data_IF_033175054896
#
_entry.id   IF_033175054896
#
_cell.length_a   1.000
_cell.length_b   1.000
_cell.length_c   1.000
_cell.angle_alpha   90.00
_cell.angle_beta   90.00
_cell.angle_gamma   90.00
#
_symmetry.space_group_name_H-M   'P 1'
#
loop_
_entity.id
_entity.type
_entity.pdbx_description
1 polymer ?
#
# COMPACT_ATOMS: atom_id res chain seq x y z
N UNK A 1 -1.76 71.17 -3.03
CA UNK A 1 -1.26 70.32 -4.12
C UNK A 1 -0.13 69.31 -3.22
N UNK A 2 -0.17 69.42 -1.59
CA UNK A 2 0.40 69.18 -0.98
C UNK A 2 0.08 68.20 -0.64
N UNK A 3 -1.32 67.39 -0.20
CA UNK A 3 -2.41 66.10 0.14
C UNK A 3 -1.52 64.90 -1.06
N UNK A 4 -1.43 65.31 -2.36
CA UNK A 4 -2.00 63.89 -2.93
C UNK A 4 -0.29 63.23 -2.93
N UNK A 5 0.35 63.70 -3.02
CA UNK A 5 2.04 63.28 -2.61
C UNK A 5 2.58 62.44 -1.43
N UNK A 6 1.74 62.75 -0.26
CA UNK A 6 1.98 62.18 1.13
C UNK A 6 0.94 61.36 0.95
N UNK A 7 -0.02 60.73 0.31
CA UNK A 7 -1.10 59.39 0.32
C UNK A 7 0.00 58.59 -0.17
N UNK A 8 0.18 58.95 -1.27
CA UNK A 8 1.37 58.17 -2.27
C UNK A 8 2.83 57.78 -1.48
N UNK A 9 3.22 58.34 -0.70
CA UNK A 9 4.48 57.54 -0.02
C UNK A 9 3.95 56.41 1.35
N UNK A 10 2.50 57.40 1.98
CA UNK A 10 1.82 56.21 2.98
C UNK A 10 1.23 55.16 2.13
N UNK A 11 1.03 54.90 0.85
CA UNK A 11 0.29 53.75 0.27
C UNK A 11 1.54 52.80 -0.15
N UNK A 12 2.64 53.54 -0.76
CA UNK A 12 3.68 52.55 -0.62
C UNK A 12 4.81 52.55 0.03
N UNK A 13 4.73 52.99 1.66
CA UNK A 13 5.31 52.77 2.79
C UNK A 13 4.60 51.18 3.26
N UNK A 14 2.74 51.14 3.31
CA UNK A 14 2.38 50.17 3.37
C UNK A 14 2.06 49.23 2.39
N UNK A 15 2.72 49.25 1.08
CA UNK A 15 2.68 48.07 0.36
C UNK A 15 4.04 47.11 0.50
N UNK A 16 4.98 48.31 1.23
CA UNK A 16 6.25 47.43 1.45
C UNK A 16 6.51 46.80 2.94
N UNK A 17 5.34 47.60 4.21
CA UNK A 17 5.65 47.08 4.90
C UNK A 17 4.47 45.35 4.77
N UNK A 18 3.41 45.41 3.84
CA UNK A 18 3.08 44.04 3.39
C UNK A 18 3.73 43.05 2.97
N UNK A 19 4.73 43.92 1.97
CA UNK A 19 5.75 42.37 1.57
C UNK A 19 6.49 42.27 2.10
N UNK A 20 7.18 42.73 2.70
CA UNK A 20 8.09 42.52 4.21
C UNK A 20 7.66 41.41 5.00
N UNK A 21 6.34 41.77 5.26
CA UNK A 21 5.26 41.02 6.40
C UNK A 21 5.27 39.39 5.59
N UNK A 22 4.74 39.37 4.23
CA UNK A 22 4.77 38.05 3.58
C UNK A 22 5.94 37.47 3.36
N UNK A 23 7.15 38.37 2.85
CA UNK A 23 8.20 37.52 3.31
C UNK A 23 8.81 36.91 4.56
N UNK A 24 8.59 37.58 5.27
CA UNK A 24 8.86 37.07 7.14
C UNK A 24 8.17 35.57 6.94
N UNK A 25 6.76 35.79 6.73
CA UNK A 25 6.03 34.97 7.05
C UNK A 25 6.37 33.83 6.39
N UNK A 26 6.57 33.77 4.85
CA UNK A 26 7.41 32.92 4.21
C UNK A 26 8.55 31.99 4.78
N UNK A 27 9.57 33.13 5.26
CA UNK A 27 10.42 32.92 6.01
C UNK A 27 10.45 31.81 7.14
N UNK A 28 9.54 32.05 7.95
CA UNK A 28 9.33 31.78 9.45
C UNK A 28 8.36 29.80 8.88
N UNK A 29 7.54 29.85 7.58
CA UNK A 29 6.87 28.60 7.11
C UNK A 29 8.25 27.89 7.05
N UNK A 30 9.32 28.47 5.66
CA UNK A 30 10.48 27.45 5.14
C UNK A 30 11.38 27.26 6.47
N UNK A 31 11.81 27.77 7.56
CA UNK A 31 12.20 27.33 8.29
C UNK A 31 11.68 26.45 9.58
N UNK A 32 10.34 26.48 9.37
CA UNK A 32 9.73 25.63 10.46
C UNK A 32 9.79 24.22 9.69
N UNK A 33 9.74 24.17 8.23
CA UNK A 33 9.80 22.79 7.08
C UNK A 33 11.00 22.23 7.34
N UNK A 34 12.40 23.40 7.92
CA UNK A 34 13.70 22.68 7.40
C UNK A 34 14.05 22.12 8.67
N UNK A 35 13.37 22.79 10.03
CA UNK A 35 13.29 22.24 11.45
C UNK A 35 12.93 20.73 11.12
N UNK A 36 11.51 20.71 10.54
CA UNK A 36 10.76 19.22 10.70
C UNK A 36 11.64 18.31 10.01
N UNK A 37 12.14 18.96 8.66
CA UNK A 37 12.88 18.04 7.96
C UNK A 37 14.60 17.22 8.80
N UNK A 38 15.31 18.74 9.49
CA UNK A 38 15.96 17.84 10.18
C UNK A 38 16.05 16.82 10.99
N UNK A 39 14.98 17.10 11.86
CA UNK A 39 14.14 16.31 12.84
C UNK A 39 14.08 15.17 12.48
N UNK A 40 13.63 14.79 11.34
CA UNK A 40 13.16 13.59 10.68
C UNK A 40 14.56 12.64 10.64
N UNK A 41 15.64 13.89 9.62
CA UNK A 41 16.79 12.79 9.15
C UNK A 41 17.36 12.72 10.58
N UNK A 42 17.60 13.25 11.64
CA UNK A 42 18.54 13.27 13.48
C UNK A 42 17.89 11.78 13.47
N UNK A 43 16.56 11.61 13.66
CA UNK A 43 15.38 10.21 13.80
C UNK A 43 15.98 9.16 12.77
N UNK A 44 16.08 9.44 11.88
CA UNK A 44 16.46 8.42 10.30
C UNK A 44 18.20 8.02 10.90
N UNK A 45 19.32 9.43 11.75
CA UNK A 45 20.37 8.76 11.91
C UNK A 45 20.53 8.38 13.09
N UNK A 46 19.74 8.07 14.19
CA UNK A 46 19.73 7.68 15.23
C UNK A 46 19.10 5.84 14.91
N UNK A 47 18.06 5.67 14.06
CA UNK A 47 17.64 4.21 13.69
C UNK A 47 18.89 3.72 13.06
N UNK A 48 19.97 4.47 12.30
CA UNK A 48 20.65 3.79 11.32
C UNK A 48 22.06 3.61 12.17
N UNK A 49 22.19 4.13 13.43
CA UNK A 49 22.98 4.05 14.23
C UNK A 49 23.13 2.45 15.18
N UNK A 50 21.55 2.65 15.44
CA UNK A 50 20.94 1.39 16.35
C UNK A 50 21.24 -0.27 15.62
N UNK A 51 20.95 0.33 13.76
CA UNK A 51 20.70 -1.18 13.34
C UNK A 51 22.47 -1.51 13.09
N UNK A 52 23.60 -0.08 12.75
CA UNK A 52 24.82 -0.22 12.77
C UNK A 52 25.69 -1.38 13.84
N UNK A 53 25.17 -0.74 15.18
CA UNK A 53 25.44 -1.42 16.65
C UNK A 53 25.23 -2.96 17.18
N UNK A 54 23.10 -3.09 16.26
CA UNK A 54 23.26 -4.17 16.26
C UNK A 54 24.41 -5.15 14.96
N UNK A 55 24.48 -4.93 14.17
CA UNK A 55 24.88 -5.65 13.47
C UNK A 55 26.39 -5.85 13.54
N UNK A 56 26.98 -4.84 14.03
CA UNK A 56 28.66 -5.16 14.99
C UNK A 56 28.01 -5.99 15.97
N UNK A 57 27.39 -6.12 16.76
CA UNK A 57 26.77 -7.34 18.40
C UNK A 57 27.05 -8.78 17.52
N UNK A 58 25.94 -8.46 16.34
CA UNK A 58 26.03 -9.92 15.66
C UNK A 58 26.84 -10.76 15.25
N UNK A 59 27.79 -9.57 14.00
CA UNK A 59 29.37 -9.70 13.87
C UNK A 59 30.43 -10.57 14.86
N UNK A 60 30.15 -10.10 15.80
CA UNK A 60 31.01 -10.34 17.04
C UNK A 60 30.71 -11.05 17.93
N UNK A 61 29.16 -11.69 17.87
CA UNK A 61 29.23 -13.37 18.24
C UNK A 61 29.10 -14.01 17.08
N UNK A 62 29.17 -14.11 15.87
CA UNK A 62 29.94 -14.83 14.69
C UNK A 62 31.11 -14.76 14.52
N UNK A 63 31.93 -14.46 15.09
CA UNK A 63 33.53 -14.53 15.31
C UNK A 63 33.66 -15.49 16.55
N UNK A 64 32.86 -15.15 17.63
CA UNK A 64 33.45 -15.93 18.72
C UNK A 64 32.89 -17.79 18.50
N UNK A 65 31.47 -17.87 18.01
CA UNK A 65 31.38 -19.02 17.50
C UNK A 65 32.28 -19.69 16.38
N UNK A 66 32.85 -18.74 15.43
CA UNK A 66 33.98 -19.24 14.84
C UNK A 66 35.36 -19.55 15.25
N UNK A 67 35.75 -18.87 15.82
CA UNK A 67 36.73 -19.18 16.82
C UNK A 67 36.48 -20.53 17.94
N UNK A 68 35.54 -20.44 18.42
CA UNK A 68 35.24 -21.80 19.39
C UNK A 68 35.36 -22.87 18.41
N UNK A 69 34.79 -22.78 16.87
CA UNK A 69 34.45 -23.69 15.73
C UNK A 69 35.84 -24.59 15.56
N UNK A 70 37.03 -23.32 15.46
CA UNK A 70 38.24 -23.44 14.89
C UNK A 70 38.86 -23.98 16.05
N UNK A 71 38.78 -23.75 17.42
CA UNK A 71 39.72 -24.76 18.77
C UNK A 71 39.13 -25.76 18.80
N UNK A 72 37.82 -26.20 18.29
CA UNK A 72 37.50 -27.66 18.77
C UNK A 72 38.20 -28.51 17.37
N UNK A 73 38.10 -27.80 16.11
CA UNK A 73 39.12 -28.90 14.96
C UNK A 73 40.13 -28.80 15.23
N UNK A 74 41.15 -27.97 15.77
CA UNK A 74 42.04 -28.11 16.41
C UNK A 74 42.80 -29.56 17.50
N UNK A 75 41.94 -28.78 19.10
CA UNK A 75 41.58 -30.19 19.74
C UNK A 75 41.40 -31.47 19.10
N UNK A 76 40.32 -31.87 17.95
CA UNK A 76 40.22 -32.63 17.60
C UNK A 76 41.31 -33.25 16.47
N UNK A 77 41.96 -32.45 15.65
CA UNK A 77 42.74 -32.55 15.21
C UNK A 77 44.39 -33.14 15.35
N UNK A 78 44.27 -32.89 17.13
CA UNK A 78 45.16 -33.01 17.78
C UNK A 78 44.79 -34.89 18.51
N UNK A 79 43.56 -34.51 19.18
CA UNK A 79 43.38 -35.91 18.92
C UNK A 79 43.79 -37.28 18.48
N UNK A 80 43.33 -36.65 17.55
CA UNK A 80 43.49 -37.31 16.22
C UNK A 80 44.74 -38.19 15.87
N UNK A 81 45.82 -37.21 15.72
CA UNK A 81 47.52 -37.42 16.25
C UNK A 81 47.76 -38.29 16.85
N UNK A 82 47.43 -37.96 17.82
CA UNK A 82 47.27 -38.81 19.22
C UNK A 82 47.30 -39.86 19.36
N UNK A 83 46.15 -40.51 19.03
CA UNK A 83 45.44 -41.66 18.61
C UNK A 83 46.57 -42.65 17.53
N UNK A 84 46.55 -41.51 16.49
CA UNK A 84 47.36 -42.55 14.96
C UNK A 84 48.48 -42.92 15.76
N UNK A 85 49.38 -42.15 16.32
CA UNK A 85 50.63 -42.66 16.71
C UNK A 85 50.45 -43.77 18.00
N UNK A 86 49.59 -43.69 19.11
CA UNK A 86 48.96 -44.76 19.82
C UNK A 86 49.01 -46.03 19.02
N UNK A 87 48.55 -45.86 18.30
CA UNK A 87 48.13 -46.62 17.37
C UNK A 87 48.83 -47.98 16.45
N UNK A 88 50.26 -47.16 16.05
CA UNK A 88 51.45 -46.94 15.70
C UNK A 88 52.34 -47.65 16.35
N UNK A 89 52.18 -47.80 17.71
CA UNK A 89 53.02 -47.66 19.21
C UNK A 89 52.42 -49.52 19.30
N UNK A 90 51.22 -49.48 19.24
CA UNK A 90 50.35 -50.56 19.48
C UNK A 90 50.06 -51.69 18.47
N UNK A 91 50.61 -51.91 17.21
CA UNK A 91 50.90 -52.70 16.52
C UNK A 91 52.08 -52.82 15.98
N UNK A 92 53.52 -52.04 16.31
CA UNK A 92 54.50 -52.15 17.15
C UNK A 92 54.67 -53.93 17.71
N UNK A 93 53.67 -53.00 19.05
CA UNK A 93 54.27 -54.10 19.81
C UNK A 93 53.32 -55.45 19.68
N UNK A 94 52.24 -55.47 18.79
CA UNK A 94 51.70 -56.63 17.86
C UNK A 94 52.69 -57.29 17.38
N UNK A 95 53.12 -56.88 16.74
CA UNK A 95 54.26 -57.23 15.47
C UNK A 95 55.36 -58.05 16.39
N UNK A 96 56.03 -57.29 17.26
CA UNK A 96 57.33 -57.97 17.93
C UNK A 96 56.55 -59.23 18.89
N UNK A 97 55.51 -58.86 19.58
CA UNK A 97 54.88 -60.67 20.14
C UNK A 97 53.89 -61.82 19.17
N UNK A 98 54.01 -61.12 18.01
CA UNK A 98 53.46 -61.95 16.71
C UNK A 98 54.81 -62.59 16.63
N UNK A 99 56.10 -62.22 16.24
CA UNK A 99 57.19 -62.94 15.91
C UNK A 99 57.97 -63.85 17.38
N UNK A 100 57.72 -63.22 18.21
CA UNK A 100 58.14 -63.82 19.85
C UNK A 100 57.60 -65.47 19.87
N UNK A 101 55.71 -65.43 19.67
CA UNK A 101 55.03 -66.52 19.99
C UNK A 101 55.03 -67.24 18.44
N UNK A 102 55.58 -66.78 16.90
CA UNK A 102 55.99 -67.80 16.35
C UNK A 102 57.32 -68.64 16.59
N UNK A 103 58.09 -67.78 17.32
CA UNK A 103 59.41 -68.51 17.62
C UNK A 103 59.57 -69.38 18.95
N UNK A 104 58.55 -69.41 19.66
CA UNK A 104 58.24 -69.82 20.67
C UNK A 104 57.65 -70.94 20.08
N UNK A 105 56.80 -71.30 19.48
CA UNK A 105 55.89 -72.12 19.08
C UNK A 105 57.04 -72.97 17.79
N UNK A 106 58.00 -72.63 17.27
CA UNK A 106 59.41 -73.54 16.94
C UNK A 106 59.54 -74.32 17.51
N UNK A 107 60.16 -73.03 18.86
CA UNK A 107 60.98 -73.98 19.58
C UNK A 107 60.25 -75.35 20.82
N UNK A 108 58.90 -74.41 20.73
CA UNK A 108 58.54 -76.15 20.87
C UNK A 108 58.30 -77.29 20.22
N UNK A 109 57.80 -77.20 18.93
CA UNK A 109 58.07 -78.39 17.97
C UNK A 109 59.40 -78.86 17.73
N UNK A 110 60.66 -78.31 18.43
CA UNK A 110 61.70 -78.97 18.03
C UNK A 110 61.93 -80.01 19.89
N UNK A 111 61.29 -79.04 21.10
CA UNK A 111 61.22 -80.00 22.24
C UNK A 111 60.56 -81.12 21.64
N UNK A 112 59.10 -81.14 21.28
CA UNK A 112 58.11 -82.17 20.99
C UNK A 112 58.90 -83.12 19.86
N UNK A 113 60.02 -82.73 19.06
CA UNK A 113 60.27 -84.13 18.05
C UNK A 113 61.91 -84.47 18.74
N UNK A 114 62.45 -83.86 19.89
CA UNK A 114 63.28 -84.16 21.04
C UNK A 114 62.64 -85.27 22.08
N UNK A 115 61.64 -85.16 22.52
CA UNK A 115 60.71 -85.63 23.59
C UNK A 115 60.14 -86.82 22.87
N UNK A 116 59.98 -87.03 21.39
CA UNK A 116 59.82 -88.00 20.74
C UNK A 116 60.97 -88.98 20.84
N UNK A 117 61.94 -88.20 20.29
CA UNK A 117 63.21 -89.63 20.25
C UNK A 117 63.62 -89.78 21.42
N UNK A 118 63.42 -89.32 22.24
CA UNK A 118 64.20 -89.46 23.55
C UNK A 118 62.82 -90.59 24.50
N UNK A 119 61.64 -90.65 24.03
CA UNK A 119 60.78 -91.55 24.29
C UNK A 119 61.18 -93.08 23.45
N UNK A 120 61.26 -92.87 22.16
CA UNK A 120 61.71 -94.24 21.63
C UNK A 120 63.00 -94.45 21.88
N UNK A 121 63.81 -93.60 22.30
CA UNK A 121 65.32 -94.38 23.11
C UNK A 121 64.91 -95.07 24.05
N UNK A 122 64.30 -94.58 24.94
CA UNK A 122 63.99 -95.39 26.28
C UNK A 122 63.12 -96.36 26.04
N UNK A 123 62.25 -96.45 25.35
CA UNK A 123 61.30 -97.80 24.74
C UNK A 123 62.72 -99.05 24.04
N UNK A 124 63.91 -98.25 23.93
CA UNK A 124 64.92 -99.50 23.18
C UNK A 124 65.67 -100.26 24.07
N UNK A 125 65.90 -99.05 24.94
CA UNK A 125 66.70 -99.60 26.17
C UNK A 125 66.16 -100.62 27.31
N UNK A 126 64.87 -100.09 27.21
CA UNK A 126 63.83 -101.08 27.90
C UNK A 126 63.84 -102.26 27.49
N UNK A 127 63.58 -102.60 26.11
CA UNK A 127 63.67 -103.86 25.39
C UNK A 127 65.13 -104.45 25.69
N UNK A 128 65.95 -103.45 25.73
CA UNK A 128 67.40 -104.10 25.68
C UNK A 128 67.72 -105.62 27.00
N UNK A 129 67.12 -104.52 27.98
CA UNK A 129 67.26 -104.07 29.72
C UNK A 129 66.59 -105.86 30.14
N UNK A 130 65.32 -105.93 29.18
CA UNK A 130 64.47 -107.38 29.54
C UNK A 130 64.79 -108.40 28.62
N UNK A 131 65.15 -108.32 27.24
CA UNK A 131 66.27 -109.37 26.62
C UNK A 131 67.26 -109.61 27.50
N UNK A 132 68.27 -108.50 28.26
CA UNK A 132 69.42 -109.45 29.19
C UNK A 132 68.87 -110.04 30.08
N UNK A 133 67.93 -109.18 30.78
CA UNK A 133 67.26 -110.07 32.17
C UNK A 133 67.12 -111.54 31.65
N UNK A 134 66.02 -112.02 30.72
CA UNK A 134 65.99 -113.27 30.28
C UNK A 134 66.93 -114.26 30.22
N UNK A 135 67.88 -113.70 29.87
CA UNK A 135 69.30 -114.31 29.29
C UNK A 135 69.94 -114.90 30.26
N UNK A 136 70.13 -113.52 31.42
CA UNK A 136 70.55 -114.06 33.13
C UNK A 136 69.84 -115.25 33.18
N UNK A 137 68.53 -115.31 33.80
CA UNK A 137 67.83 -115.96 34.05
C UNK A 137 67.98 -117.42 33.94
N UNK A 138 68.17 -117.73 32.02
CA UNK A 138 68.57 -118.78 31.44
C UNK A 138 69.54 -119.34 31.96
N UNK A 139 70.62 -118.79 32.47
CA UNK A 139 72.47 -118.92 32.57
C UNK A 139 71.49 -119.37 33.95
N UNK A 140 71.59 -118.80 35.14
CA UNK A 140 70.91 -119.10 36.43
C UNK A 140 70.32 -120.36 36.50
N UNK A 141 69.29 -120.83 35.87
CA UNK A 141 68.84 -122.26 35.50
C UNK A 141 69.70 -123.31 35.17
N UNK A 142 70.17 -122.68 34.27
CA UNK A 142 71.54 -123.90 33.41
C UNK A 142 72.63 -124.41 35.03
N UNK A 143 72.67 -123.14 35.48
CA UNK A 143 73.98 -123.08 36.39
C UNK A 143 73.27 -124.12 38.11
N UNK A 144 72.17 -123.87 38.08
CA UNK A 144 71.33 -124.07 39.24
C UNK A 144 71.27 -126.18 38.77
N UNK A 145 70.99 -126.61 37.98
CA UNK A 145 70.60 -127.70 37.44
C UNK A 145 72.31 -128.39 37.15
N UNK A 146 73.42 -127.59 37.43
CA UNK A 146 74.68 -128.31 37.25
C UNK A 146 75.32 -128.47 38.72
N UNK A 147 74.87 -127.71 39.20
CA UNK A 147 75.46 -127.74 40.76
C UNK A 147 74.98 -129.16 42.00
N UNK A 148 73.82 -129.57 41.97
CA UNK A 148 73.20 -130.91 42.60
C UNK A 148 73.79 -130.64 44.27
N UNK A 149 73.44 -129.96 44.92
CA UNK A 149 74.17 -129.78 46.07
C UNK A 149 72.78 -129.59 46.88
N UNK A 150 72.77 -130.46 47.84
CA UNK A 150 71.69 -130.88 48.96
C UNK A 150 72.55 -130.36 50.25
N UNK A 151 72.46 -129.55 51.28
CA UNK A 151 73.18 -129.10 52.17
C UNK A 151 73.00 -130.37 53.34
N UNK A 152 74.04 -130.84 54.34
CA UNK A 152 73.97 -131.28 55.42
C UNK A 152 74.92 -131.07 56.09
N UNK A 153 74.93 -130.29 57.16
CA UNK A 153 75.52 -130.05 58.88
C UNK A 153 75.69 -131.05 59.28
N UNK A 154 76.80 -131.19 60.17
CA UNK A 154 76.90 -131.21 61.40
C UNK A 154 78.33 -130.53 61.95
N UNK A 155 78.43 -129.94 62.70
CA UNK A 155 78.98 -129.55 64.12
C UNK A 155 80.28 -130.36 64.66
N UNK A 156 81.03 -129.53 65.10
CA UNK A 156 82.18 -129.73 66.01
C UNK A 156 83.08 -130.40 65.91
N UNK A 157 84.22 -129.40 65.92
CA UNK A 157 85.48 -130.45 66.59
C UNK A 157 86.29 -128.21 67.18
N UNK A 158 86.30 -128.29 68.30
CA UNK A 158 87.44 -126.96 68.44
C UNK A 158 88.70 -127.53 68.77
N UNK A 159 89.40 -127.07 67.52
CA UNK A 159 90.89 -126.76 67.77
C UNK A 159 91.44 -125.03 67.69
N UNK A 160 92.34 -125.12 68.43
CA UNK A 160 93.09 -123.52 68.64
C UNK A 160 92.96 -122.70 67.39
N UNK A 161 92.95 -123.25 66.16
CA UNK A 161 92.30 -122.56 64.86
C UNK A 161 90.96 -122.17 65.00
N UNK A 162 90.40 -122.83 66.15
CA UNK A 162 88.82 -122.02 66.37
C UNK A 162 89.02 -120.42 67.17
N UNK A 163 89.77 -119.88 67.65
CA UNK A 163 90.06 -118.85 68.46
C UNK A 163 90.62 -117.67 67.07
N UNK A 164 91.54 -118.62 66.36
CA UNK A 164 91.67 -117.47 65.63
C UNK A 164 90.92 -117.28 64.45
N UNK A 165 90.04 -118.32 64.22
CA UNK A 165 88.69 -117.84 63.29
C UNK A 165 87.42 -117.05 63.67
N UNK A 166 87.98 -116.75 65.50
CA UNK A 166 87.29 -115.94 66.31
C UNK A 166 88.01 -114.70 66.43
N UNK A 167 88.91 -114.51 66.19
CA UNK A 167 89.64 -113.12 66.09
C UNK A 167 89.67 -112.31 64.73
N UNK A 168 89.56 -113.51 63.94
CA UNK A 168 89.66 -113.13 62.09
C UNK A 168 88.51 -112.26 62.07
N UNK A 169 87.30 -112.95 62.65
CA UNK A 169 85.54 -113.51 62.75
C UNK A 169 85.91 -111.19 63.35
N UNK A 170 86.54 -111.70 64.40
CA UNK A 170 86.23 -109.71 65.15
C UNK A 170 86.79 -109.44 64.29
N UNK A 171 87.93 -109.31 63.66
CA UNK A 171 88.60 -108.01 63.31
C UNK A 171 87.89 -107.95 61.90
N UNK A 172 87.21 -108.68 61.42
CA UNK A 172 86.62 -108.67 59.90
C UNK A 172 85.00 -108.24 60.69
N UNK A 173 84.62 -108.21 61.43
CA UNK A 173 83.25 -107.49 61.97
C UNK A 173 83.78 -105.98 62.45
N UNK A 174 85.26 -105.77 63.02
CA UNK A 174 85.22 -104.07 63.35
C UNK A 174 85.35 -103.48 62.11
N UNK A 175 86.23 -104.27 60.76
CA UNK A 175 85.84 -103.30 59.88
C UNK A 175 84.94 -103.38 59.01
N UNK A 176 83.97 -104.36 59.22
CA UNK A 176 82.53 -104.29 58.89
C UNK A 176 82.07 -102.97 59.24
N UNK A 177 81.67 -102.72 60.91
CA UNK A 177 81.76 -101.75 61.63
C UNK A 177 82.22 -100.43 61.24
N UNK A 178 83.34 -100.39 61.25
CA UNK A 178 83.69 -99.49 60.78
C UNK A 178 83.15 -98.81 59.20
N UNK A 179 83.04 -99.51 58.24
CA UNK A 179 82.58 -99.29 56.91
C UNK A 179 81.26 -98.96 56.82
N UNK A 180 80.58 -99.60 57.90
CA UNK A 180 78.91 -99.31 57.80
C UNK A 180 78.77 -97.80 58.72
N UNK A 181 79.78 -97.61 59.72
CA UNK A 181 79.55 -96.13 60.75
C UNK A 181 80.22 -94.95 59.10
N UNK A 182 81.01 -95.16 58.41
CA UNK A 182 81.81 -94.27 57.65
C UNK A 182 80.93 -94.26 56.78
N UNK A 183 80.12 -94.69 56.01
CA UNK A 183 78.86 -94.61 55.52
C UNK A 183 77.69 -94.07 55.86
N UNK A 184 77.35 -94.19 57.21
CA UNK A 184 76.01 -93.52 58.27
C UNK A 184 77.01 -92.19 57.96
N UNK A 185 77.99 -91.54 58.03
CA UNK A 185 78.78 -90.56 58.59
C UNK A 185 78.43 -89.68 57.27
N UNK A 186 79.37 -89.99 56.15
CA UNK A 186 78.82 -89.68 54.71
C UNK A 186 77.38 -89.67 54.21
N UNK A 187 75.98 -90.51 54.87
CA UNK A 187 74.91 -89.92 54.20
C UNK A 187 74.29 -89.06 55.53
N UNK A 188 74.66 -89.11 56.45
CA UNK A 188 73.96 -87.77 57.31
C UNK A 188 74.33 -86.70 57.09
N UNK A 189 76.21 -86.88 56.44
CA UNK A 189 76.65 -85.09 55.65
C UNK A 189 75.51 -84.82 54.35
N UNK A 190 75.49 -85.55 53.37
CA UNK A 190 74.29 -85.33 52.64
C UNK A 190 73.20 -84.92 52.79
N UNK A 191 72.52 -85.76 53.76
CA UNK A 191 71.09 -85.19 54.23
C UNK A 191 71.16 -83.92 54.75
N UNK A 192 72.19 -83.66 55.77
CA UNK A 192 72.22 -82.42 56.57
C UNK A 192 72.55 -81.26 55.29
N UNK A 193 73.03 -81.11 53.93
CA UNK A 193 73.47 -80.67 53.00
C UNK A 193 72.23 -79.73 52.21
N UNK A 194 71.35 -81.66 52.20
CA UNK A 194 70.01 -81.15 51.10
C UNK A 194 69.14 -80.93 52.08
N UNK A 195 68.85 -80.90 53.74
CA UNK A 195 68.01 -79.98 54.25
C UNK A 195 68.71 -78.48 54.25
N UNK A 196 69.78 -78.34 54.51
CA UNK A 196 70.53 -76.97 54.35
C UNK A 196 69.94 -76.36 52.97
N UNK A 197 69.99 -77.13 51.64
CA UNK A 197 69.27 -76.76 50.82
C UNK A 197 67.65 -76.43 50.28
N UNK A 198 67.14 -77.48 51.14
CA UNK A 198 65.62 -77.21 51.28
C UNK A 198 65.35 -75.67 51.85
N UNK A 199 66.22 -75.42 53.01
CA UNK A 199 65.67 -74.64 53.93
C UNK A 199 65.70 -73.34 53.17
N UNK A 200 66.98 -73.19 52.48
CA UNK A 200 67.01 -71.89 51.50
C UNK A 200 66.12 -71.93 50.30
N UNK A 201 66.18 -73.14 49.71
CA UNK A 201 64.79 -73.04 48.87
C UNK A 201 63.60 -72.33 49.40
N UNK A 202 63.13 -73.15 50.36
CA UNK A 202 61.78 -72.45 50.88
C UNK A 202 62.06 -71.06 51.38
N UNK A 203 62.77 -70.08 51.92
CA UNK A 203 62.91 -69.21 52.26
C UNK A 203 62.83 -68.32 51.15
N UNK A 204 63.54 -68.21 49.78
CA UNK A 204 63.33 -67.91 48.53
C UNK A 204 62.01 -68.24 47.81
N UNK A 205 61.07 -68.72 47.95
CA UNK A 205 59.83 -68.88 47.83
C UNK A 205 58.81 -68.30 48.62
N UNK A 206 59.06 -68.06 50.17
CA UNK A 206 58.04 -67.40 51.09
C UNK A 206 58.84 -65.92 50.54
N UNK A 207 60.15 -65.31 50.08
CA UNK A 207 60.40 -64.10 49.83
C UNK A 207 59.66 -63.74 48.46
N UNK A 208 59.61 -64.80 47.43
CA UNK A 208 58.64 -64.61 46.16
C UNK A 208 57.38 -64.57 46.11
N UNK A 209 56.61 -65.10 47.32
CA UNK A 209 55.06 -65.20 48.10
C UNK A 209 54.70 -63.50 48.81
N UNK A 210 55.72 -63.33 49.13
CA UNK A 210 55.43 -61.96 49.78
C UNK A 210 55.58 -60.61 48.53
N UNK A 211 56.63 -60.92 48.07
CA UNK A 211 56.62 -60.37 46.68
C UNK A 211 54.98 -59.88 45.99
N UNK A 212 54.80 -61.09 45.37
CA UNK A 212 53.27 -61.53 44.79
C UNK A 212 52.47 -61.05 45.60
N UNK A 213 52.41 -60.97 47.01
CA UNK A 213 51.17 -60.62 47.82
C UNK A 213 50.98 -58.92 47.82
N UNK A 214 52.33 -58.90 47.86
CA UNK A 214 52.14 -57.11 47.94
C UNK A 214 51.95 -56.67 46.78
N UNK A 215 52.06 -57.40 45.33
CA UNK A 215 51.59 -57.08 44.12
C UNK A 215 50.48 -56.78 43.85
N UNK A 216 49.48 -58.30 44.39
CA UNK A 216 48.38 -58.56 44.17
C UNK A 216 47.56 -57.53 45.03
N UNK A 217 48.06 -57.00 46.31
CA UNK A 217 47.19 -55.68 46.88
C UNK A 217 47.33 -54.56 46.54
N UNK A 218 48.35 -54.12 45.66
CA UNK A 218 48.57 -53.45 44.78
C UNK A 218 47.70 -52.82 43.19
N UNK A 219 47.23 -54.37 42.98
CA UNK A 219 46.25 -54.40 41.95
C UNK A 219 45.03 -54.32 41.83
N UNK A 220 44.85 -55.28 43.18
CA UNK A 220 42.99 -54.97 44.18
C UNK A 220 42.79 -53.65 44.01
N UNK A 221 43.70 -52.63 44.58
CA UNK A 221 43.20 -50.83 44.94
C UNK A 221 43.41 -50.42 43.91
N UNK A 222 44.19 -50.63 42.47
CA UNK A 222 43.91 -49.95 41.20
C UNK A 222 42.22 -50.36 40.30
N UNK A 223 42.20 -52.02 40.68
CA UNK A 223 41.22 -51.98 40.54
C UNK A 223 39.63 -51.59 40.78
N UNK A 224 39.82 -51.31 42.49
CA UNK A 224 39.09 -50.84 43.09
C UNK A 224 38.37 -49.12 42.55
N UNK A 225 39.72 -48.21 42.17
CA UNK A 225 39.84 -47.04 41.85
C UNK A 225 39.01 -46.87 40.65
N UNK A 226 39.58 -47.63 39.63
CA UNK A 226 38.96 -47.72 38.34
C UNK A 226 37.40 -48.08 37.95
N UNK A 227 36.74 -49.00 39.15
CA UNK A 227 35.34 -48.88 39.51
C UNK A 227 34.96 -47.73 39.72
N UNK A 228 35.51 -47.12 40.53
CA UNK A 228 35.02 -45.96 40.92
C UNK A 228 35.08 -44.79 40.10
N UNK A 229 35.88 -45.06 39.54
CA UNK A 229 35.97 -44.36 37.64
C UNK A 229 35.08 -44.52 37.01
N UNK A 230 34.89 -45.50 36.68
CA UNK A 230 33.45 -46.07 35.86
C UNK A 230 32.38 -45.89 36.25
N UNK A 231 31.98 -46.08 37.50
CA UNK A 231 31.00 -45.32 37.91
C UNK A 231 30.94 -43.72 38.20
N UNK A 232 31.51 -43.11 37.98
CA UNK A 232 31.46 -41.86 38.05
C UNK A 232 31.04 -41.40 36.43
N UNK A 233 32.11 -42.00 35.75
CA UNK A 233 31.89 -41.72 34.17
C UNK A 233 30.73 -41.93 33.72
N UNK A 234 30.15 -43.16 34.11
CA UNK A 234 28.99 -43.39 33.80
C UNK A 234 27.30 -42.34 34.49
N UNK A 235 27.77 -42.09 35.48
CA UNK A 235 26.42 -40.84 36.20
C UNK A 235 26.59 -39.93 35.65
N UNK A 236 27.90 -39.19 35.19
CA UNK A 236 28.02 -37.97 34.22
C UNK A 236 26.96 -38.10 32.69
N UNK A 237 27.89 -39.30 31.90
CA UNK A 237 27.15 -39.80 30.77
C UNK A 237 25.37 -39.63 31.06
N UNK A 238 25.06 -40.62 31.87
CA UNK A 238 23.31 -39.95 31.43
C UNK A 238 22.98 -38.51 32.40
N UNK A 239 23.69 -37.91 32.86
CA UNK A 239 23.63 -36.39 32.75
C UNK A 239 23.97 -35.87 31.34
N UNK A 240 24.63 -35.67 30.58
CA UNK A 240 25.03 -35.78 29.47
C UNK A 240 23.79 -35.71 28.74
N UNK A 241 23.46 -37.16 28.84
CA UNK A 241 22.34 -37.80 27.69
C UNK A 241 21.18 -37.37 28.06
N UNK A 242 20.76 -36.65 29.38
CA UNK A 242 18.94 -36.01 29.41
C UNK A 242 19.63 -34.93 28.94
N UNK A 243 20.44 -33.63 29.21
CA UNK A 243 20.80 -32.55 29.02
C UNK A 243 20.81 -32.63 27.39
N UNK A 244 21.48 -33.47 26.24
CA UNK A 244 21.55 -33.69 24.71
C UNK A 244 19.90 -33.68 25.07
N UNK A 245 19.12 -35.06 25.39
CA UNK A 245 17.71 -34.62 25.16
C UNK A 245 16.74 -33.72 25.28
N UNK A 246 17.30 -32.78 26.74
CA UNK A 246 16.33 -31.89 26.81
C UNK A 246 16.62 -30.59 25.29
N UNK A 247 17.95 -30.57 25.29
CA UNK A 247 18.49 -29.71 24.19
C UNK A 247 17.73 -29.82 22.95
N UNK A 248 17.61 -31.05 22.40
CA UNK A 248 16.54 -31.73 21.27
C UNK A 248 15.48 -31.42 21.12
N UNK A 249 14.66 -31.81 22.61
CA UNK A 249 13.53 -30.68 22.98
C UNK A 249 13.15 -29.14 22.49
N UNK A 250 14.06 -28.96 22.89
CA UNK A 250 14.12 -27.05 22.86
C UNK A 250 14.68 -26.81 21.37
N UNK A 251 15.21 -27.46 20.89
CA UNK A 251 15.37 -27.91 19.33
C UNK A 251 14.08 -27.61 18.78
N UNK A 252 13.24 -28.89 18.80
CA UNK A 252 12.25 -28.86 17.90
C UNK A 252 11.00 -28.41 18.05
N UNK A 253 11.31 -27.59 18.99
CA UNK A 253 9.64 -26.14 19.96
C UNK A 253 10.19 -25.11 19.07
N UNK A 254 11.43 -24.76 18.91
CA UNK A 254 12.14 -23.72 18.49
C UNK A 254 11.77 -23.73 17.07
N UNK A 255 12.18 -24.70 16.34
CA UNK A 255 11.82 -24.94 15.20
C UNK A 255 10.44 -24.96 15.02
N UNK A 256 9.61 -25.69 15.02
CA UNK A 256 8.19 -25.80 15.16
C UNK A 256 7.52 -23.48 15.41
N UNK A 257 8.09 -22.96 16.49
CA UNK A 257 7.59 -21.58 16.59
C UNK A 257 8.08 -20.64 15.18
N UNK A 258 9.68 -21.35 14.76
CA UNK A 258 9.92 -20.68 13.81
C UNK A 258 9.06 -20.75 12.36
N UNK A 259 8.88 -22.24 12.61
CA UNK A 259 7.51 -21.82 11.02
C UNK A 259 6.52 -21.18 11.17
N UNK A 260 5.87 -20.95 12.45
CA UNK A 260 4.82 -20.33 12.66
C UNK A 260 5.01 -18.66 12.03
N UNK A 261 6.58 -18.38 12.39
CA UNK A 261 6.54 -17.14 12.27
C UNK A 261 6.94 -16.78 10.52
N UNK A 262 7.77 -18.02 9.79
CA UNK A 262 7.63 -17.89 8.68
C UNK A 262 6.63 -17.58 7.94
N UNK A 263 5.44 -18.51 8.24
CA UNK A 263 4.39 -18.73 7.92
C UNK A 263 3.43 -16.84 7.55
N UNK A 264 3.48 -16.65 9.35
CA UNK A 264 2.79 -15.16 9.32
C UNK A 264 4.01 -14.24 8.58
N UNK A 265 4.78 -13.96 8.52
CA UNK A 265 5.45 -13.42 8.05
C UNK A 265 5.11 -13.51 6.63
N UNK A 266 5.41 -14.47 5.83
CA UNK A 266 4.56 -14.63 4.53
C UNK A 266 3.21 -14.07 4.02
N UNK A 267 2.10 -14.39 4.79
CA UNK A 267 1.29 -13.98 4.73
C UNK A 267 0.95 -12.44 4.93
N UNK A 268 1.79 -11.66 5.75
CA UNK A 268 1.91 -10.20 5.98
C UNK A 268 2.46 -9.57 4.62
N UNK A 269 3.24 -10.69 3.90
CA UNK A 269 4.02 -10.28 2.96
C UNK A 269 3.02 -10.23 1.60
N UNK A 270 2.31 -10.60 1.38
CA UNK A 270 0.92 -11.25 0.39
C UNK A 270 0.13 -9.98 0.43
N UNK A 271 -0.57 -9.86 1.66
CA UNK A 271 -1.46 -8.72 2.40
C UNK A 271 -1.11 -7.25 2.00
N UNK A 272 0.64 -7.03 2.23
CA UNK A 272 0.82 -6.32 1.43
C UNK A 272 1.06 -5.88 0.40
N UNK A 273 1.29 -6.34 -0.44
CA UNK A 273 0.93 -6.85 -1.87
C UNK A 273 -0.21 -6.65 -2.61
N UNK A 274 -1.12 -7.01 -1.80
CA UNK A 274 -2.89 -7.03 -2.24
C UNK A 274 -2.78 -5.57 -1.78
N UNK A 275 -2.90 -5.15 -0.34
CA UNK A 275 -2.70 -3.40 -0.12
C UNK A 275 -2.25 -2.44 -1.21
N UNK A 276 -0.91 -2.83 -1.97
CA UNK A 276 -0.41 -2.11 -2.57
C UNK A 276 -1.13 -1.99 -3.62
N UNK A 277 -1.19 -2.99 -4.50
CA UNK A 277 -2.22 -3.33 -5.83
C UNK A 277 -3.71 -2.34 -5.65
N UNK A 278 -4.22 -2.34 -4.05
CA UNK A 278 -5.61 -1.90 -4.43
C UNK A 278 -5.23 -0.51 -4.16
N UNK A 279 -4.41 0.44 -3.38
CA UNK A 279 -4.04 1.54 -3.65
C UNK A 279 -3.64 1.88 -5.02
N UNK A 280 -3.00 1.50 -5.60
CA UNK A 280 -2.60 1.80 -7.21
C UNK A 280 -3.79 1.60 -7.93
N UNK A 281 -5.14 0.98 -7.73
CA UNK A 281 -6.36 1.04 -7.98
C UNK A 281 -7.29 2.65 -7.62
N UNK A 282 -6.98 2.53 -6.73
CA UNK A 282 -7.65 3.50 -5.74
C UNK A 282 -7.06 4.92 -6.49
N UNK A 283 -6.15 5.61 -6.44
CA UNK A 283 -5.00 6.01 -7.53
C UNK A 283 -5.38 6.43 -8.66
N UNK A 284 -5.32 5.19 -9.62
CA UNK A 284 -6.05 5.18 -10.86
C UNK A 284 -7.80 6.03 -10.97
N UNK A 285 -8.20 5.47 -10.08
CA UNK A 285 -9.77 5.95 -10.13
C UNK A 285 -9.54 7.67 -9.78
N UNK A 286 -8.99 7.86 -8.80
CA UNK A 286 -8.73 9.10 -8.49
C UNK A 286 -8.26 10.17 -9.76
N UNK A 287 -7.32 9.60 -10.33
CA UNK A 287 -6.85 10.63 -11.14
C UNK A 287 -7.59 11.06 -12.45
N UNK A 288 -8.35 9.87 -12.81
CA UNK A 288 -9.64 9.66 -13.47
C UNK A 288 -10.74 10.60 -13.05
N UNK A 289 -10.85 10.58 -12.05
CA UNK A 289 -11.78 11.65 -11.15
C UNK A 289 -11.57 12.76 -11.46
N UNK A 290 -10.38 13.14 -11.06
CA UNK A 290 -9.39 14.43 -11.12
C UNK A 290 -9.83 15.01 -12.53
N UNK A 291 -9.46 14.17 -13.55
CA UNK A 291 -9.33 14.60 -15.12
C UNK A 291 -10.50 15.05 -15.48
N UNK A 292 -12.03 14.06 -15.15
CA UNK A 292 -13.43 14.26 -15.73
C UNK A 292 -13.80 15.55 -14.53
N UNK A 293 -13.42 16.03 -13.50
CA UNK A 293 -13.40 17.00 -12.98
C UNK A 293 -12.94 18.14 -13.56
N UNK A 294 -11.87 18.28 -13.85
CA UNK A 294 -11.26 19.34 -14.69
C UNK A 294 -11.76 19.88 -15.97
N UNK A 295 -12.40 18.79 -16.73
CA UNK A 295 -13.04 18.67 -18.09
C UNK A 295 -14.47 19.61 -17.89
N UNK A 296 -15.04 18.81 -16.87
CA UNK A 296 -16.47 19.85 -16.54
C UNK A 296 -16.17 21.26 -15.95
N UNK A 297 -15.23 21.48 -15.23
CA UNK A 297 -14.82 22.88 -15.09
C UNK A 297 -14.58 23.61 -16.22
N UNK A 298 -14.00 23.15 -17.11
CA UNK A 298 -13.35 23.69 -18.20
C UNK A 298 -14.64 23.63 -19.20
N UNK A 299 -15.61 22.89 -19.27
CA UNK A 299 -16.65 22.97 -19.93
C UNK A 299 -17.59 24.18 -19.91
N UNK A 300 -17.69 24.15 -18.17
CA UNK A 300 -18.31 25.14 -17.43
C UNK A 300 -17.66 26.47 -18.10
N UNK A 301 -16.45 27.22 -17.66
CA UNK A 301 -15.88 28.15 -17.99
C UNK A 301 -15.82 28.47 -19.33
N UNK A 302 -15.98 27.63 -20.58
CA UNK A 302 -16.23 27.75 -21.83
C UNK A 302 -17.55 28.28 -22.21
N UNK A 303 -18.85 27.66 -21.24
CA UNK A 303 -20.09 28.12 -21.66
C UNK A 303 -20.32 29.64 -21.15
N UNK A 304 -19.79 29.64 -20.23
CA UNK A 304 -19.48 31.67 -19.21
C UNK A 304 -18.88 32.19 -20.19
N UNK A 305 -18.35 32.16 -20.96
CA UNK A 305 -16.79 33.12 -21.41
C UNK A 305 -18.07 33.93 -22.82
N UNK A 306 -17.38 34.93 -22.68
CA UNK A 306 -18.05 35.59 -24.14
C UNK A 306 -16.83 36.17 -24.90
N UNK A 307 -16.76 36.22 -26.12
CA UNK A 307 -15.98 37.13 -27.31
C UNK A 307 -15.01 38.22 -26.13
N UNK A 308 -15.78 38.88 -25.17
CA UNK A 308 -15.39 39.91 -24.55
C UNK A 308 -15.03 40.05 -23.31
N UNK A 309 -15.31 38.74 -22.71
CA UNK A 309 -14.79 38.37 -21.38
C UNK A 309 -14.36 36.83 -21.36
N UNK A 310 -12.63 36.78 -20.91
CA UNK A 310 -12.98 35.06 -20.98
C UNK A 310 -12.84 34.88 -19.25
N UNK A 311 -13.26 33.08 -18.91
CA UNK A 311 -13.79 32.68 -17.43
C UNK A 311 -12.50 31.89 -17.78
N UNK A 312 -12.08 31.68 -16.17
CA UNK A 312 -11.31 30.79 -16.55
C UNK A 312 -11.43 29.44 -15.48
N UNK A 313 -11.00 27.95 -15.30
CA UNK A 313 -11.72 26.86 -15.59
C UNK A 313 -11.50 26.86 -13.81
N UNK A 314 -11.22 27.70 -12.82
CA UNK A 314 -11.43 27.13 -11.53
C UNK A 314 -12.93 27.82 -11.01
N UNK A 315 -12.55 27.50 -9.73
CA UNK A 315 -14.39 27.12 -9.20
C UNK A 315 -14.54 28.68 -8.77
N UNK A 316 -14.02 29.53 -8.21
CA UNK A 316 -13.83 31.05 -7.90
C UNK A 316 -14.61 31.56 -8.74
N UNK A 317 -14.12 31.53 -10.04
CA UNK A 317 -13.83 32.40 -11.13
C UNK A 317 -15.29 32.35 -12.09
N UNK A 318 -15.55 30.55 -11.88
CA UNK A 318 -16.96 30.33 -12.67
C UNK A 318 -17.97 30.75 -11.62
N UNK A 319 -17.86 30.93 -10.33
CA UNK A 319 -18.78 31.36 -9.21
C UNK A 319 -19.11 32.93 -9.24
N UNK A 320 -18.02 33.47 -9.45
CA UNK A 320 -17.84 35.19 -9.31
C UNK A 320 -18.75 35.59 -10.85
N UNK A 321 -18.36 34.75 -12.20
CA UNK A 321 -19.29 35.28 -13.15
C UNK A 321 -20.54 34.87 -12.97
N UNK A 322 -21.33 33.54 -12.77
CA UNK A 322 -22.74 33.53 -12.28
C UNK A 322 -23.61 34.48 -11.65
N UNK A 323 -22.71 34.87 -10.28
CA UNK A 323 -23.00 35.94 -9.67
C UNK A 323 -23.56 37.18 -10.12
N UNK A 324 -22.35 37.54 -10.79
CA UNK A 324 -22.33 39.13 -11.92
C UNK A 324 -23.69 38.75 -13.11
N UNK A 325 -23.71 37.73 -13.84
CA UNK A 325 -24.85 37.65 -14.90
C UNK A 325 -25.82 37.34 -14.07
N UNK A 326 -26.15 36.83 -12.82
CA UNK A 326 -27.37 36.80 -12.38
C UNK A 326 -27.87 38.64 -11.72
N UNK A 327 -26.82 39.45 -11.53
CA UNK A 327 -27.38 40.78 -10.76
C UNK A 327 -27.51 41.63 -12.13
N UNK A 328 -27.01 41.34 -13.31
CA UNK A 328 -27.43 41.74 -14.41
C UNK A 328 -28.41 41.40 -14.65
N UNK A 329 -28.96 40.45 -14.81
CA UNK A 329 -30.26 39.96 -14.94
C UNK A 329 -31.55 40.33 -13.82
N UNK A 330 -31.07 40.59 -12.92
CA UNK A 330 -31.76 41.40 -11.82
C UNK A 330 -31.72 42.84 -12.13
N UNK A 331 -30.96 43.24 -12.82
CA UNK A 331 -30.56 45.39 -13.22
C UNK A 331 -31.45 44.93 -14.25
N UNK A 332 -31.16 44.39 -15.26
CA UNK A 332 -32.27 44.03 -16.48
C UNK A 332 -33.54 43.55 -16.37
N UNK A 333 -34.24 43.23 -15.41
CA UNK A 333 -35.68 42.79 -15.11
C UNK A 333 -36.18 44.24 -14.20
N UNK A 334 -35.38 45.04 -13.35
CA UNK A 334 -35.73 46.66 -12.96
C UNK A 334 -35.90 47.63 -14.00
N UNK A 335 -35.09 47.37 -15.01
CA UNK A 335 -34.95 48.32 -16.32
C UNK A 335 -36.09 48.02 -16.77
N UNK A 336 -36.58 46.27 -17.14
CA UNK A 336 -37.83 46.45 -17.68
C UNK A 336 -39.30 46.31 -17.43
N UNK A 337 -39.30 46.85 -16.08
CA UNK A 337 -40.78 46.64 -15.10
C UNK A 337 -40.78 48.18 -15.50
N UNK A 338 -39.83 49.01 -14.93
CA UNK A 338 -39.93 50.46 -15.15
C UNK A 338 -39.72 51.13 -16.60
N UNK A 339 -39.67 50.41 -17.70
CA UNK A 339 -40.28 50.75 -19.19
C UNK A 339 -41.71 50.14 -19.30
N UNK A 340 -42.02 49.59 -18.82
CA UNK A 340 -43.51 49.23 -18.66
C UNK A 340 -44.45 49.82 -18.04
N UNK A 341 -43.74 50.19 -16.57
CA UNK A 341 -44.61 51.96 -16.19
C UNK A 341 -44.54 52.61 -16.94
N UNK A 342 -43.50 53.14 -17.31
CA UNK A 342 -43.15 54.18 -18.50
C UNK A 342 -44.47 54.06 -19.68
N UNK A 343 -44.30 52.98 -20.19
CA UNK A 343 -45.30 52.49 -21.40
C UNK A 343 -46.85 52.86 -21.05
N UNK A 344 -47.12 52.38 -19.79
CA UNK A 344 -48.02 52.81 -19.39
C UNK A 344 -48.38 54.28 -19.22
N UNK A 345 -47.89 55.03 -17.99
CA UNK A 345 -48.10 55.86 -18.44
C UNK A 345 -48.18 56.72 -19.86
N UNK A 346 -47.62 56.96 -20.80
CA UNK A 346 -47.42 57.33 -21.86
C UNK A 346 -49.10 57.14 -22.76
N UNK A 347 -49.03 55.74 -22.39
CA UNK A 347 -50.41 55.28 -23.01
C UNK A 347 -51.68 55.92 -22.52
N UNK A 348 -51.22 55.98 -21.12
CA UNK A 348 -52.81 56.72 -20.78
C UNK A 348 -52.76 58.39 -21.25
N UNK A 349 -51.33 58.95 -21.24
CA UNK A 349 -51.66 60.07 -21.37
C UNK A 349 -52.11 60.35 -22.81
N UNK A 350 -51.39 59.74 -23.85
CA UNK A 350 -52.05 59.23 -25.10
C UNK A 350 -53.83 59.18 -25.10
N UNK A 351 -54.20 58.33 -24.30
CA UNK A 351 -55.65 58.19 -24.27
C UNK A 351 -56.28 59.22 -24.03
N UNK A 352 -56.00 60.30 -22.82
CA UNK A 352 -56.42 61.55 -22.41
C UNK A 352 -56.06 62.48 -23.72
N UNK A 353 -55.45 62.40 -23.86
CA UNK A 353 -55.00 63.18 -25.56
C UNK A 353 -55.91 63.15 -26.41
N UNK A 354 -55.94 61.65 -27.22
CA UNK A 354 -56.58 61.23 -27.71
C UNK A 354 -58.37 61.60 -27.36
N UNK A 355 -58.78 61.59 -26.23
CA UNK A 355 -59.95 61.92 -26.22
C UNK A 355 -60.35 63.15 -26.26
N UNK A 356 -59.33 64.41 -25.75
CA UNK A 356 -59.48 65.73 -25.72
C UNK A 356 -59.86 65.97 -27.13
N UNK A 357 -59.15 65.47 -28.44
CA UNK A 357 -58.75 65.52 -29.82
C UNK A 357 -60.18 65.46 -30.01
N UNK A 358 -60.80 64.02 -29.92
CA UNK A 358 -62.36 63.64 -30.54
C UNK A 358 -63.24 64.86 -29.95
N UNK A 359 -63.08 65.41 -28.61
CA UNK A 359 -64.01 66.64 -28.26
C UNK A 359 -63.80 67.77 -29.06
N UNK A 360 -62.91 67.83 -28.93
CA UNK A 360 -62.37 69.19 -29.81
C UNK A 360 -63.16 68.95 -31.13
N UNK A 361 -62.02 68.04 -31.85
CA UNK A 361 -62.80 67.46 -33.42
C UNK A 361 -64.49 67.80 -33.56
N UNK A 362 -65.12 67.01 -32.61
CA UNK A 362 -66.71 67.03 -32.24
C UNK A 362 -67.15 68.93 -32.07
N UNK A 363 -66.44 69.74 -31.31
CA UNK A 363 -66.48 70.79 -31.31
C UNK A 363 -66.64 71.92 -32.65
N UNK A 364 -65.49 71.49 -33.43
CA UNK A 364 -64.89 71.58 -34.76
C UNK A 364 -66.21 71.53 -35.49
N UNK A 365 -67.08 70.74 -35.81
CA UNK A 365 -67.61 70.05 -36.48
C UNK A 365 -68.87 70.58 -35.96
N UNK A 366 -69.40 71.01 -35.09
CA UNK A 366 -70.70 71.65 -34.29
C UNK A 366 -70.33 72.72 -34.82
N UNK A 367 -69.56 73.72 -34.92
CA UNK A 367 -69.27 74.95 -35.35
C UNK A 367 -68.89 75.30 -36.67
N UNK A 368 -68.65 74.19 -37.73
CA UNK A 368 -68.52 74.08 -38.75
C UNK A 368 -70.62 74.08 -39.48
N UNK A 369 -71.20 73.32 -39.12
CA UNK A 369 -72.70 72.98 -39.10
C UNK A 369 -73.53 74.17 -39.05
N UNK A 370 -72.70 75.14 -37.72
CA UNK A 370 -73.44 76.41 -37.35
C UNK A 370 -73.32 77.60 -38.52
N UNK A 371 -72.21 77.52 -38.94
CA UNK A 371 -71.35 78.37 -39.59
C UNK A 371 -72.01 77.93 -41.52
N UNK A 372 -71.86 76.84 -41.61
CA UNK A 372 -72.80 76.69 -43.07
C UNK A 372 -74.14 77.04 -42.95
N UNK A 373 -74.76 76.71 -41.67
CA UNK A 373 -76.48 77.25 -41.36
C UNK A 373 -76.26 78.43 -41.56
N UNK A 374 -76.09 79.31 -41.11
CA UNK A 374 -75.39 80.54 -41.38
C UNK A 374 -74.86 81.41 -42.54
N UNK A 375 -74.43 80.45 -43.44
CA UNK A 375 -74.19 81.31 -44.58
C UNK A 375 -75.61 81.11 -45.76
N UNK A 376 -75.78 79.92 -45.72
CA UNK A 376 -76.84 79.34 -46.08
C UNK A 376 -78.29 80.55 -45.95
N UNK A 377 -78.26 81.04 -44.69
CA UNK A 377 -79.09 81.96 -43.99
C UNK A 377 -78.92 83.36 -44.67
N UNK A 378 -77.23 83.65 -45.00
CA UNK A 378 -77.21 84.68 -46.11
C UNK A 378 -77.37 84.76 -47.36
N UNK A 379 -77.47 83.70 -48.02
CA UNK A 379 -77.56 83.26 -49.42
C UNK A 379 -78.75 83.72 -49.34
N UNK A 380 -79.45 83.30 -48.59
CA UNK A 380 -81.15 83.47 -48.49
C UNK A 380 -81.55 84.96 -48.29
N UNK A 381 -80.72 85.76 -47.51
CA UNK A 381 -81.25 87.12 -47.65
C UNK A 381 -80.57 88.00 -48.70
N UNK A 382 -79.39 87.45 -49.13
CA UNK A 382 -79.20 87.91 -50.83
C UNK A 382 -80.07 87.66 -51.95
N UNK A 383 -80.45 86.52 -51.59
CA UNK A 383 -81.75 86.27 -52.61
C UNK A 383 -82.76 87.42 -52.30
N UNK A 384 -83.30 87.37 -51.19
CA UNK A 384 -84.78 87.87 -51.12
C UNK A 384 -84.15 89.60 -51.19
N UNK A 385 -83.37 89.63 -51.04
CA UNK A 385 -82.54 91.56 -51.04
C UNK A 385 -82.49 91.79 -52.82
N UNK A 386 -81.78 90.58 -53.34
CA UNK A 386 -81.80 90.44 -55.15
C UNK A 386 -83.82 90.84 -55.65
N UNK A 387 -84.33 89.91 -55.45
CA UNK A 387 -85.73 89.82 -55.47
C UNK A 387 -86.49 90.94 -54.97
N UNK A 388 -86.23 91.84 -54.24
CA UNK A 388 -86.92 92.99 -53.46
C UNK A 388 -86.02 93.99 -54.66
N UNK A 389 -85.24 94.25 -55.08
CA UNK A 389 -84.39 94.90 -55.25
C UNK A 389 -85.07 95.15 -57.66
N UNK A 390 -84.95 93.95 -57.86
CA UNK A 390 -85.98 93.43 -59.34
C UNK A 390 -87.30 94.17 -58.97
N UNK A 391 -87.74 93.90 -58.24
CA UNK A 391 -89.35 94.18 -57.88
C UNK A 391 -89.48 95.38 -57.53
N UNK A 392 -88.80 96.27 -57.14
CA UNK A 392 -88.65 97.72 -57.19
C UNK A 392 -88.13 98.31 -58.30
N UNK A 393 -86.97 97.50 -59.12
CA UNK A 393 -86.80 98.16 -60.79
C UNK A 393 -87.94 98.22 -61.49
N UNK A 394 -88.44 96.62 -61.50
CA UNK A 394 -89.74 96.50 -62.47
C UNK A 394 -90.81 97.75 -62.05
N UNK A 395 -91.31 97.70 -60.59
CA UNK A 395 -92.20 98.69 -60.74
C UNK A 395 -92.03 100.46 -60.97
N UNK A 396 -90.80 100.42 -60.84
CA UNK A 396 -90.06 102.10 -61.30
C UNK A 396 -90.74 102.16 -62.91
N UNK A 397 -90.26 100.95 -63.67
CA UNK A 397 -90.41 100.65 -65.02
C UNK A 397 -91.97 100.62 -65.37
N UNK A 398 -92.90 99.88 -64.85
CA UNK A 398 -94.23 99.96 -64.78
C UNK A 398 -94.66 101.76 -64.74
N UNK A 399 -94.37 102.13 -63.45
CA UNK A 399 -94.83 103.63 -63.08
C UNK A 399 -94.27 104.32 -64.44
N UNK A 400 -92.89 104.09 -65.08
CA UNK A 400 -92.80 105.25 -65.94
C UNK A 400 -93.36 105.21 -67.65
N UNK A 401 -93.58 103.98 -67.33
CA UNK A 401 -94.55 103.45 -68.55
C UNK A 401 -96.11 103.59 -68.61
N UNK A 402 -96.03 104.14 -67.51
CA UNK A 402 -97.64 103.82 -67.37
C UNK A 402 -97.81 105.90 -67.29
N UNK A 403 -97.04 106.37 -67.33
CA UNK A 403 -96.36 108.15 -66.74
C UNK A 403 -96.55 108.74 -68.31
N UNK A 404 -95.66 107.40 -68.91
CA UNK A 404 -95.21 107.86 -71.18
C UNK A 404 -96.64 107.60 -71.61
N UNK A 405 -97.95 106.57 -70.75
CA UNK A 405 -98.71 106.26 -72.03
C UNK A 405 -100.33 107.74 -71.45
N UNK A 406 -99.81 107.84 -70.33
CA UNK A 406 -101.04 109.74 -69.56
C UNK A 406 -100.36 110.71 -70.97
N UNK A 407 -99.07 110.82 -70.88
CA UNK A 407 -98.80 111.88 -71.53
C UNK A 407 -98.96 111.48 -73.22
N UNK A 408 -98.84 110.51 -74.05
CA UNK A 408 -99.30 109.67 -74.59
C UNK A 408 -100.89 110.61 -75.19
N UNK A 409 -101.90 109.79 -74.16
CA UNK A 409 -103.03 109.79 -74.25
C UNK A 409 -103.40 111.39 -74.07
N UNK A 410 -103.34 112.61 -73.24
CA UNK A 410 -103.31 113.89 -73.21
C UNK A 410 -103.00 114.68 -74.61
N UNK A 411 -101.61 113.97 -75.30
CA UNK A 411 -101.86 114.47 -76.95
C UNK A 411 -102.59 114.12 -78.05
N UNK A 412 -103.62 113.04 -77.61
CA UNK A 412 -104.22 112.34 -78.53
C UNK A 412 -105.62 113.13 -78.26
N UNK A 413 -105.81 113.75 -77.16
CA UNK A 413 -107.04 114.26 -76.26
C UNK A 413 -106.74 116.24 -76.72
N UNK A 414 -105.72 116.68 -77.58
CA UNK A 414 -105.83 118.11 -77.51
C UNK A 414 -105.63 118.67 -76.26
N UNK A 415 -104.29 117.82 -74.80
CA UNK A 415 -104.83 118.29 -73.78
C UNK A 415 -103.30 118.53 -72.77
N UNK A 416 -102.38 119.12 -74.23
CA UNK A 416 -101.50 119.06 -73.67
C UNK A 416 -100.65 120.22 -72.63
N UNK A 417 -101.52 121.37 -72.93
CA UNK A 417 -100.80 122.40 -72.86
C UNK A 417 -101.19 122.60 -71.32
N UNK A 418 -102.49 121.70 -70.85
CA UNK A 418 -103.36 121.98 -69.68
C UNK A 418 -102.51 121.01 -68.67
N UNK A 419 -102.20 119.82 -68.58
CA UNK A 419 -101.62 118.79 -68.03
C UNK A 419 -100.57 118.65 -67.34
N UNK A 420 -99.26 119.96 -67.86
CA UNK A 420 -97.92 119.62 -67.91
C UNK A 420 -97.26 119.77 -66.52
N UNK A 421 -98.49 120.21 -64.99
CA UNK A 421 -97.89 120.35 -63.89
C UNK A 421 -99.08 120.05 -63.07
N UNK A 422 -99.48 118.95 -63.26
CA UNK A 422 -100.73 118.28 -62.39
C UNK A 422 -100.50 116.90 -61.95
N UNK A 423 -100.31 116.19 -60.96
CA UNK A 423 -99.91 114.85 -60.61
C UNK A 423 -100.59 113.85 -61.03
N UNK A 424 -100.10 112.52 -61.38
CA UNK A 424 -100.49 111.39 -62.36
C UNK A 424 -102.18 111.04 -61.95
N UNK A 425 -102.76 111.42 -60.59
CA UNK A 425 -103.98 111.41 -60.43
C UNK A 425 -104.85 112.32 -61.39
N UNK A 426 -104.47 113.60 -61.10
CA UNK A 426 -105.29 114.66 -61.52
C UNK A 426 -104.94 114.93 -63.14
N UNK A 427 -103.95 114.41 -63.64
CA UNK A 427 -103.36 114.41 -65.03
C UNK A 427 -104.65 113.04 -65.53
N UNK A 428 -105.04 112.13 -64.88
CA UNK A 428 -106.01 111.26 -65.20
C UNK A 428 -107.02 111.32 -65.40
N UNK A 429 -107.60 112.05 -64.02
CA UNK A 429 -108.74 112.62 -64.00
C UNK A 429 -109.16 114.00 -65.45
N UNK A 430 -108.02 115.19 -65.68
CA UNK A 430 -108.13 115.67 -66.42
C UNK A 430 -108.65 114.62 -67.68
N UNK A 431 -107.68 114.45 -68.22
CA UNK A 431 -107.77 113.36 -69.71
C UNK A 431 -109.51 112.97 -69.35
N UNK A 432 -109.65 112.26 -68.63
CA UNK A 432 -111.04 111.41 -68.59
C UNK A 432 -112.45 112.45 -69.13
N UNK A 433 -112.49 113.57 -68.24
CA UNK A 433 -113.37 114.39 -68.48
C UNK A 433 -113.62 115.03 -70.16
N UNK A 434 -112.20 115.06 -70.57
CA UNK A 434 -112.13 115.46 -72.19
C UNK A 434 -112.47 114.71 -72.84
N UNK A 435 -112.52 113.19 -72.76
CA UNK A 435 -112.92 112.05 -73.18
C UNK A 435 -114.42 112.68 -73.39
N UNK A 436 -114.99 112.91 -72.46
CA UNK A 436 -116.38 112.52 -71.89
C UNK A 436 -116.95 113.54 -72.37
N UNK A 437 -116.07 115.05 -72.71
CA UNK A 437 -117.13 116.17 -73.74
C UNK A 437 -116.42 115.77 -75.00
N UNK A 438 -115.90 115.00 -75.63
CA UNK A 438 -115.52 115.33 -76.73
C UNK A 438 -116.92 114.05 -77.44
N UNK A 439 -116.91 112.98 -77.10
CA UNK A 439 -118.44 112.30 -77.19
C UNK A 439 -120.27 112.73 -76.85
N UNK A 440 -119.72 113.85 -76.24
CA UNK A 440 -121.37 114.49 -75.85
C UNK A 440 -121.23 115.24 -77.47
N UNK A 441 -120.55 116.06 -77.78
CA UNK A 441 -120.54 117.17 -79.57
C UNK A 441 -120.74 115.77 -80.87
N UNK A 442 -120.07 114.63 -80.70
CA UNK A 442 -119.92 113.98 -81.66
C UNK A 442 -121.76 113.06 -81.56
N UNK A 443 -122.58 112.99 -80.31
CA UNK A 443 -123.71 112.77 -80.40
C UNK A 443 -124.96 113.91 -81.17
N UNK A 444 -124.67 115.39 -80.73
CA UNK A 444 -125.53 116.49 -80.86
C UNK A 444 -125.17 116.95 -82.75
N UNK A 445 -123.95 116.03 -83.23
CA UNK A 445 -123.75 116.61 -84.69
C UNK A 445 -124.74 115.38 -85.44
N UNK A 446 -125.14 114.42 -85.38
CA UNK A 446 -126.07 112.81 -85.66
C UNK A 446 -127.33 113.45 -85.96
N UNK A 447 -127.96 114.32 -84.81
CA UNK A 447 -129.22 114.72 -84.75
C UNK A 447 -129.82 115.38 -86.07
N UNK A 448 -128.60 116.97 -86.80
CA UNK A 448 -128.91 117.96 -87.22
C UNK A 448 -128.82 117.01 -88.59
N UNK A 449 -128.51 116.18 -89.17
CA UNK A 449 -128.15 115.61 -90.27
C UNK A 449 -129.20 114.68 -90.92
N UNK A 450 -130.71 114.55 -89.92
CA UNK A 450 -132.18 114.21 -90.23
C UNK A 450 -133.08 114.99 -90.58
N UNK A 451 -132.78 116.15 -90.45
CA UNK A 451 -133.93 117.51 -90.44
C UNK A 451 -134.25 117.66 -91.21
N UNK A 452 -132.84 117.88 -92.64
CA UNK A 452 -133.01 118.92 -93.54
C UNK A 452 -133.15 117.82 -94.76
N UNK A 453 -133.58 116.86 -94.88
CA UNK A 453 -133.93 116.19 -96.89
C UNK A 453 -135.19 116.05 -96.72
N UNK A 454 -136.31 116.53 -96.19
CA UNK A 454 -137.62 116.72 -96.33
C UNK A 454 -138.31 117.96 -96.78
N UNK A 455 -138.46 118.84 -97.60
CA UNK A 455 -139.55 119.82 -97.91
C UNK A 455 -138.85 120.58 -98.66
N UNK A 456 -139.04 120.85 -100.13
CA UNK A 456 -139.20 121.79 -101.45
C UNK A 456 -138.07 121.72 -101.94
N UNK A 457 -138.00 121.85 -103.42
CA UNK A 457 -138.62 122.74 -104.16
C UNK A 457 -137.63 124.18 -104.60
#
# INVERSE_FOLDING_TARGET
MEGDSGNDIITTLRSDLAGLQYKRDKLISENSDLKNQMLSRDQRVFEQQVEIDHLREQNARQNAIISSLKKKIQDLEELHRNLQAAQGRSDLTVQTLQRDNRYSEEKIKDLEKKLRSLELECHNEEQQKENARCQFHDLIRRLSAALDADFCDSTHTHSPESLIIKAAELVQEITRLKNKCMNTMENLSSLEQDLRSCRDALERSNADKEILQRQLSSQLLDIERLKQEKESLAVQNRVIERELHEARDKLTHCTKNLNVVTDNVNQNESMIVQLKEDLRHRDEKYQRLQAEFRNTMESIAILLSLPTRFVEAHESTIKDRIREILSDNKDKSVQIDALRDKLGMESQQLGRTAHLHDQATTRVRILEDERNMLEAKVHKLESELNALELSRESLRKDKANFVAFLERLSRTLNMDELTQDVGIELHTESIMHRAEQLARLESDKIVDKVSQWVACK
#
